data_IF_373358164627
#
_entry.id   IF_373358164627
#
_cell.length_a   1.000
_cell.length_b   1.000
_cell.length_c   1.000
_cell.angle_alpha   90.00
_cell.angle_beta   90.00
_cell.angle_gamma   90.00
#
_symmetry.space_group_name_H-M   'P 1'
#
loop_
_entity.id
_entity.type
_entity.pdbx_description
1 polymer ?
#
# COMPACT_ATOMS: atom_id res chain seq x y z
N UNK A 1 -41.91 17.32 41.10
CA UNK A 1 -41.63 17.13 39.34
C UNK A 1 -40.56 17.74 38.93
N UNK A 2 -39.77 19.33 39.23
CA UNK A 2 -38.98 19.65 39.25
C UNK A 2 -37.54 19.34 39.02
N UNK A 3 -37.35 18.39 39.82
CA UNK A 3 -36.34 17.49 40.66
C UNK A 3 -36.04 16.54 39.77
N UNK A 4 -36.73 15.74 38.83
CA UNK A 4 -36.88 14.77 37.62
C UNK A 4 -36.17 15.19 36.40
N UNK A 5 -36.88 16.41 36.36
CA UNK A 5 -35.89 16.89 34.99
C UNK A 5 -34.39 17.91 35.47
N UNK A 6 -34.58 18.10 36.59
CA UNK A 6 -32.95 18.62 36.96
C UNK A 6 -32.25 17.26 36.38
N UNK A 7 -32.69 16.09 37.24
CA UNK A 7 -31.81 14.80 37.06
C UNK A 7 -31.90 14.27 35.57
N UNK A 8 -32.78 14.61 34.79
CA UNK A 8 -32.81 14.45 33.20
C UNK A 8 -31.63 14.92 32.35
N UNK A 9 -31.52 16.11 32.70
CA UNK A 9 -30.57 17.03 32.27
C UNK A 9 -29.12 17.28 32.72
N UNK A 10 -29.16 16.65 33.75
CA UNK A 10 -27.62 16.18 34.06
C UNK A 10 -26.69 14.92 33.40
N UNK A 11 -28.23 13.91 33.04
CA UNK A 11 -28.28 12.60 32.26
C UNK A 11 -28.05 12.90 31.11
N UNK A 12 -28.14 13.89 29.83
CA UNK A 12 -29.16 13.92 29.11
C UNK A 12 -27.46 13.93 28.13
N UNK A 13 -27.04 12.85 27.73
CA UNK A 13 -25.70 13.01 26.68
C UNK A 13 -25.94 13.27 24.91
N UNK A 14 -25.61 13.92 24.56
CA UNK A 14 -25.23 13.40 22.62
C UNK A 14 -25.06 11.77 22.42
N UNK A 15 -26.17 11.37 21.47
CA UNK A 15 -26.02 9.86 21.38
C UNK A 15 -25.05 9.83 19.90
N UNK A 16 -24.05 8.62 19.89
CA UNK A 16 -23.98 8.43 18.80
C UNK A 16 -24.03 8.84 16.94
N UNK A 17 -25.41 8.48 17.49
CA UNK A 17 -26.06 9.01 15.95
C UNK A 17 -27.13 10.10 16.03
N UNK A 18 -27.02 10.72 17.27
CA UNK A 18 -27.77 11.80 17.10
C UNK A 18 -26.93 13.26 16.45
N UNK A 19 -27.89 14.07 16.07
CA UNK A 19 -27.01 15.52 15.17
C UNK A 19 -27.35 16.45 16.76
N UNK A 20 -25.77 17.44 16.17
CA UNK A 20 -26.22 18.68 17.23
C UNK A 20 -27.05 19.38 17.63
N UNK A 21 -27.79 19.33 16.53
CA UNK A 21 -29.35 19.93 15.89
C UNK A 21 -30.24 19.49 16.98
N UNK A 22 -30.48 18.58 16.56
CA UNK A 22 -31.19 17.38 17.51
C UNK A 22 -31.18 17.43 19.13
N UNK A 23 -29.98 17.35 19.50
CA UNK A 23 -29.33 17.06 20.92
C UNK A 23 -29.40 18.86 21.47
N UNK A 24 -29.13 19.69 20.91
CA UNK A 24 -29.26 20.93 21.17
C UNK A 24 -30.87 21.50 21.44
N UNK A 25 -32.00 21.10 20.60
CA UNK A 25 -33.12 21.29 20.67
C UNK A 25 -33.85 20.50 22.25
N UNK A 26 -32.99 19.20 21.70
CA UNK A 26 -33.87 18.72 23.12
C UNK A 26 -33.06 19.14 24.63
N UNK A 27 -31.88 19.80 24.84
CA UNK A 27 -31.68 20.15 25.53
C UNK A 27 -32.11 21.99 25.86
N UNK A 28 -32.63 22.06 25.12
CA UNK A 28 -33.62 23.79 25.16
C UNK A 28 -34.52 23.39 25.58
N UNK A 29 -35.23 22.42 25.50
CA UNK A 29 -36.43 21.64 25.51
C UNK A 29 -36.19 21.46 26.95
N UNK A 30 -35.69 20.87 27.62
CA UNK A 30 -34.80 20.69 29.27
C UNK A 30 -34.95 21.98 30.11
N UNK A 31 -33.95 23.01 29.64
CA UNK A 31 -33.93 24.21 30.50
C UNK A 31 -35.44 24.87 30.32
N UNK A 32 -36.24 24.93 28.96
CA UNK A 32 -37.36 25.85 29.16
C UNK A 32 -38.58 25.16 30.46
N UNK A 33 -38.32 23.77 30.30
CA UNK A 33 -39.16 22.91 31.53
C UNK A 33 -38.85 22.76 32.82
N UNK A 34 -37.39 23.44 32.84
CA UNK A 34 -36.44 23.84 34.42
C UNK A 34 -36.66 25.32 34.37
N UNK A 35 -36.81 25.87 33.97
CA UNK A 35 -36.80 27.37 34.12
C UNK A 35 -38.17 27.49 34.59
N UNK A 36 -38.35 28.45 35.68
CA UNK A 36 -39.69 28.46 36.57
C UNK A 36 -39.39 30.34 36.63
N UNK A 37 -40.66 30.72 36.97
CA UNK A 37 -40.47 31.98 37.60
C UNK A 37 -39.48 32.06 39.06
N UNK A 38 -39.33 31.39 39.57
CA UNK A 38 -38.79 31.25 40.66
C UNK A 38 -37.04 30.98 40.61
N UNK A 39 -36.99 30.20 39.78
CA UNK A 39 -35.36 30.12 39.38
C UNK A 39 -35.16 29.95 37.45
N UNK A 40 -34.00 30.64 37.07
CA UNK A 40 -33.96 30.96 35.51
C UNK A 40 -32.22 30.24 35.65
N UNK A 41 -32.01 29.06 34.71
CA UNK A 41 -30.60 28.70 34.86
C UNK A 41 -29.77 29.42 34.42
N UNK A 42 -28.61 30.43 34.80
CA UNK A 42 -27.39 31.15 33.84
C UNK A 42 -26.99 30.56 32.56
N UNK A 43 -27.02 31.54 31.80
CA UNK A 43 -26.25 31.32 30.26
C UNK A 43 -25.17 30.60 30.40
N UNK A 44 -23.88 30.49 31.21
CA UNK A 44 -22.94 30.04 31.04
C UNK A 44 -23.31 28.99 31.67
N UNK A 45 -23.81 28.62 32.52
CA UNK A 45 -24.20 27.19 33.02
C UNK A 45 -24.58 26.24 32.34
N UNK A 46 -25.50 26.88 31.36
CA UNK A 46 -26.39 26.18 30.06
C UNK A 46 -25.07 25.92 29.15
N UNK A 47 -24.38 26.64 28.93
CA UNK A 47 -23.12 26.66 27.73
C UNK A 47 -22.51 25.20 28.17
N UNK A 48 -21.99 25.63 29.21
CA UNK A 48 -20.96 24.54 30.05
C UNK A 48 -21.50 22.95 30.14
N UNK A 49 -22.97 22.93 30.35
CA UNK A 49 -23.68 21.79 30.65
C UNK A 49 -24.04 20.79 29.04
N UNK A 50 -24.58 21.87 28.39
CA UNK A 50 -24.39 21.13 26.48
C UNK A 50 -23.40 20.81 26.32
N UNK A 51 -21.48 21.60 26.24
CA UNK A 51 -20.66 21.79 26.02
C UNK A 51 -20.62 19.98 26.46
N UNK A 52 -20.37 19.84 28.11
CA UNK A 52 -20.29 18.49 28.83
C UNK A 52 -20.54 17.33 28.40
N UNK A 53 -22.24 17.76 27.93
CA UNK A 53 -23.09 16.13 26.85
C UNK A 53 -23.00 15.95 25.86
N UNK A 54 -21.86 16.68 25.31
CA UNK A 54 -21.58 16.70 23.31
C UNK A 54 -20.68 15.55 23.13
N UNK A 55 -20.66 14.64 21.79
CA UNK A 55 -20.40 13.65 21.99
C UNK A 55 -18.04 14.01 22.18
N UNK A 56 -17.58 12.80 22.55
CA UNK A 56 -16.66 13.10 22.90
C UNK A 56 -15.48 13.86 21.77
N UNK A 57 -15.56 13.92 20.22
CA UNK A 57 -14.96 14.73 19.73
C UNK A 57 -15.36 15.54 19.25
N UNK A 58 -16.63 16.00 19.60
CA UNK A 58 -17.41 17.56 19.95
C UNK A 58 -17.06 18.39 21.00
N UNK A 59 -16.66 17.55 22.16
CA UNK A 59 -16.24 17.74 23.67
C UNK A 59 -15.12 18.36 23.03
N UNK A 60 -14.05 17.51 22.66
CA UNK A 60 -12.86 17.86 22.85
C UNK A 60 -12.54 19.68 21.44
N UNK A 61 -13.43 18.97 20.69
CA UNK A 61 -13.23 20.00 19.63
C UNK A 61 -13.54 21.67 20.63
N UNK A 62 -14.57 21.46 20.98
CA UNK A 62 -15.16 22.92 21.50
C UNK A 62 -15.01 23.33 23.07
N UNK A 63 -14.46 22.73 24.11
CA UNK A 63 -14.52 22.75 25.32
C UNK A 63 -13.43 24.00 24.88
N UNK A 64 -12.74 23.81 24.44
CA UNK A 64 -11.00 25.16 25.20
C UNK A 64 -11.67 26.60 24.67
N UNK A 65 -13.04 26.77 23.95
CA UNK A 65 -13.46 28.15 23.78
C UNK A 65 -14.02 28.54 24.87
N UNK A 66 -14.58 27.64 26.03
CA UNK A 66 -15.76 28.03 27.11
C UNK A 66 -16.21 29.25 26.93
N UNK A 67 -17.01 29.14 26.05
CA UNK A 67 -18.51 29.84 25.26
C UNK A 67 -19.47 30.35 26.25
N UNK A 68 -19.82 31.35 26.57
CA UNK A 68 -20.65 31.78 28.04
C UNK A 68 -21.93 31.75 27.29
N UNK A 69 -22.49 31.93 26.56
CA UNK A 69 -23.69 31.53 25.85
C UNK A 69 -24.25 30.14 25.30
N UNK A 70 -25.66 29.92 25.79
CA UNK A 70 -26.30 28.35 25.35
C UNK A 70 -25.93 28.18 23.59
N UNK A 71 -26.15 29.44 23.00
CA UNK A 71 -26.06 30.27 21.97
C UNK A 71 -25.00 29.92 20.89
N UNK A 72 -23.74 30.75 21.60
CA UNK A 72 -22.60 30.14 21.51
C UNK A 72 -22.04 28.81 21.02
N UNK A 73 -22.39 28.48 22.13
CA UNK A 73 -21.42 26.85 22.39
C UNK A 73 -22.69 25.80 21.42
N UNK A 74 -23.55 26.13 20.73
CA UNK A 74 -24.47 25.53 19.71
C UNK A 74 -23.92 25.83 18.55
N UNK A 75 -23.60 26.99 18.18
CA UNK A 75 -23.11 27.69 17.11
C UNK A 75 -21.60 27.11 16.41
N UNK A 76 -20.87 26.75 17.64
CA UNK A 76 -19.49 26.18 17.41
C UNK A 76 -19.82 25.01 17.17
N UNK A 77 -20.63 24.38 18.39
CA UNK A 77 -20.42 22.97 18.23
C UNK A 77 -21.04 22.68 16.57
N UNK A 78 -22.07 23.00 15.92
CA UNK A 78 -22.31 23.10 14.44
C UNK A 78 -20.96 22.97 13.39
N UNK A 79 -20.29 23.82 13.87
CA UNK A 79 -19.29 24.03 12.99
C UNK A 79 -18.53 23.13 12.98
N UNK A 80 -18.16 22.47 14.11
CA UNK A 80 -17.23 21.58 14.45
C UNK A 80 -17.90 20.21 14.04
N UNK A 81 -19.21 19.87 13.76
CA UNK A 81 -19.87 18.84 13.80
C UNK A 81 -19.52 18.62 11.89
N UNK A 82 -19.91 20.07 11.52
CA UNK A 82 -19.39 19.97 9.66
C UNK A 82 -18.43 19.82 9.44
N UNK A 83 -17.21 20.49 9.67
CA UNK A 83 -16.12 20.04 9.59
C UNK A 83 -15.43 18.48 10.09
N UNK A 84 -15.81 18.37 11.08
CA UNK A 84 -15.86 16.77 11.24
C UNK A 84 -16.31 16.00 9.94
N UNK A 85 -17.59 15.92 9.87
CA UNK A 85 -17.61 14.96 8.85
C UNK A 85 -17.10 15.24 7.70
N UNK A 86 -16.73 16.61 7.01
CA UNK A 86 -16.08 16.49 5.56
C UNK A 86 -14.93 16.31 6.04
N UNK A 87 -14.63 16.42 7.21
CA UNK A 87 -12.64 15.57 6.94
C UNK A 87 -13.19 13.94 7.49
N UNK A 88 -13.93 13.69 7.65
CA UNK A 88 -14.16 12.14 8.08
C UNK A 88 -14.66 11.77 6.27
N UNK A 89 -15.32 12.89 5.69
CA UNK A 89 -15.24 12.12 3.74
C UNK A 89 -13.67 12.15 3.33
N UNK A 90 -13.27 13.62 3.03
CA UNK A 90 -11.98 13.14 2.73
C UNK A 90 -10.70 12.04 3.20
N UNK A 91 -10.98 11.76 4.77
CA UNK A 91 -10.55 10.59 5.01
C UNK A 91 -10.70 9.47 4.19
N UNK A 92 -11.70 9.03 4.33
CA UNK A 92 -13.08 8.14 3.81
C UNK A 92 -12.59 7.84 1.96
N UNK A 93 -12.27 9.05 1.47
CA UNK A 93 -11.65 9.07 -0.26
C UNK A 93 -10.36 8.41 0.14
N UNK A 94 -9.22 9.29 0.93
CA UNK A 94 -8.00 9.13 0.89
C UNK A 94 -7.93 7.49 1.14
N UNK A 95 -8.36 6.78 1.99
CA UNK A 95 -8.31 5.39 2.70
C UNK A 95 -9.33 4.46 1.26
N UNK A 96 -10.10 4.60 0.53
CA UNK A 96 -10.57 4.54 -1.03
C UNK A 96 -9.80 4.08 -1.91
N UNK A 97 -9.03 5.51 -2.27
CA UNK A 97 -7.91 5.56 -3.13
C UNK A 97 -6.81 4.82 -3.13
N UNK A 98 -6.30 4.28 -1.35
CA UNK A 98 -5.22 3.72 -1.53
C UNK A 98 -5.61 1.95 -1.74
N UNK A 99 -7.06 1.78 -1.48
CA UNK A 99 -6.96 0.38 -1.19
C UNK A 99 -7.84 -0.01 -2.98
N UNK A 100 -7.77 1.07 -3.38
CA UNK A 100 -8.52 0.85 -5.25
C UNK A 100 -6.56 0.71 -5.53
N UNK A 101 -5.58 1.85 -5.35
CA UNK A 101 -4.40 1.05 -5.83
C UNK A 101 -3.74 -0.03 -5.48
N UNK A 102 -3.99 -0.15 -4.07
CA UNK A 102 -3.16 -1.73 -3.87
C UNK A 102 -4.21 -2.46 -4.46
N UNK A 103 -5.64 -3.20 -4.73
CA UNK A 103 -6.23 -4.09 -5.47
C UNK A 103 -5.84 -3.78 -7.16
N UNK A 104 -5.36 -2.87 -7.54
CA UNK A 104 -5.23 -2.50 -8.61
C UNK A 104 -3.92 -3.15 -9.26
N UNK A 105 -2.77 -3.02 -7.87
CA UNK A 105 -1.63 -3.95 -8.07
C UNK A 105 -1.61 -5.26 -7.83
N UNK A 106 -2.59 -5.40 -7.14
CA UNK A 106 -2.49 -7.06 -6.59
C UNK A 106 -3.33 -7.60 -7.75
N UNK A 107 -4.18 -7.26 -8.83
CA UNK A 107 -4.58 -7.67 -10.08
C UNK A 107 -3.33 -7.93 -11.18
N UNK A 108 -2.57 -6.52 -11.07
CA UNK A 108 -1.00 -7.06 -11.95
C UNK A 108 -0.60 -7.91 -11.19
N UNK A 109 0.17 -8.11 -10.22
CA UNK A 109 1.04 -9.27 -10.10
C UNK A 109 0.53 -10.12 -10.40
N UNK A 110 -1.17 -10.75 -9.56
CA UNK A 110 -1.46 -11.97 -10.17
C UNK A 110 -1.06 -12.09 -11.85
N UNK A 111 -1.66 -10.94 -12.56
CA UNK A 111 -1.54 -11.41 -14.18
C UNK A 111 -0.26 -11.98 -14.75
N UNK A 112 1.23 -11.10 -13.64
CA UNK A 112 2.72 -11.13 -14.41
C UNK A 112 2.79 -12.57 -13.98
N UNK A 113 2.47 -13.57 -12.55
CA UNK A 113 2.71 -14.45 -11.95
C UNK A 113 2.13 -15.46 -12.79
N UNK A 114 0.80 -15.50 -13.60
CA UNK A 114 0.04 -16.47 -14.70
C UNK A 114 1.37 -15.96 -15.86
N UNK A 115 1.11 -15.22 -16.28
CA UNK A 115 2.67 -14.64 -17.45
C UNK A 115 3.93 -15.64 -17.28
N UNK A 116 4.68 -15.43 -16.37
CA UNK A 116 5.68 -16.16 -15.83
C UNK A 116 5.49 -17.75 -15.76
N UNK A 117 4.12 -18.65 -15.12
CA UNK A 117 3.80 -19.26 -15.22
C UNK A 117 3.95 -20.25 -16.82
N UNK A 118 3.67 -19.90 -17.44
CA UNK A 118 3.47 -19.77 -18.76
C UNK A 118 4.45 -19.70 -19.87
N UNK A 119 5.05 -18.93 -19.49
CA UNK A 119 7.07 -18.86 -20.16
C UNK A 119 7.66 -20.17 -19.67
N UNK A 120 7.55 -20.37 -18.11
CA UNK A 120 8.20 -21.29 -17.93
C UNK A 120 7.90 -22.44 -18.24
N UNK A 121 6.60 -22.67 -18.93
CA UNK A 121 5.91 -23.91 -19.32
C UNK A 121 6.22 -24.29 -20.71
N UNK A 122 6.83 -23.01 -21.29
CA UNK A 122 7.32 -23.27 -22.73
C UNK A 122 8.50 -23.31 -22.83
N UNK A 123 9.42 -22.90 -21.89
CA UNK A 123 10.97 -22.56 -21.90
C UNK A 123 11.23 -24.47 -21.31
N UNK A 124 10.46 -24.97 -20.63
CA UNK A 124 10.23 -26.52 -20.35
C UNK A 124 9.88 -27.83 -21.50
N UNK A 125 8.89 -27.08 -22.08
CA UNK A 125 8.27 -27.76 -23.20
C UNK A 125 9.09 -28.24 -24.11
N UNK A 126 10.13 -26.80 -24.69
CA UNK A 126 11.11 -27.05 -25.75
C UNK A 126 12.43 -27.89 -25.23
N UNK A 127 12.35 -28.81 -24.31
CA UNK A 127 13.47 -28.67 -23.72
C UNK A 127 13.88 -30.54 -24.31
N UNK A 128 14.33 -30.71 -25.30
CA UNK A 128 14.62 -32.55 -25.44
C UNK A 128 14.66 -33.00 -23.81
N UNK A 129 14.31 -34.25 -24.23
CA UNK A 129 14.87 -34.78 -22.63
C UNK A 129 16.21 -35.32 -22.62
N UNK A 130 16.72 -35.29 -21.48
CA UNK A 130 18.39 -35.63 -21.34
C UNK A 130 18.50 -36.74 -22.22
N UNK A 131 19.65 -36.73 -23.06
CA UNK A 131 20.00 -37.81 -23.81
C UNK A 131 20.56 -38.42 -22.83
N UNK A 132 20.29 -39.90 -22.57
CA UNK A 132 21.11 -40.95 -21.69
C UNK A 132 21.92 -41.30 -22.43
N UNK A 133 23.09 -40.18 -22.42
CA UNK A 133 24.92 -40.82 -23.02
C UNK A 133 25.05 -41.77 -21.76
N UNK A 134 24.31 -42.97 -21.97
CA UNK A 134 25.22 -44.15 -21.35
C UNK A 134 26.44 -44.84 -22.09
N UNK A 135 26.39 -43.91 -21.91
CA UNK A 135 28.52 -44.49 -22.60
C UNK A 135 29.22 -45.20 -21.56
N UNK A 136 28.63 -46.25 -22.06
CA UNK A 136 29.57 -47.60 -20.61
C UNK A 136 30.84 -47.40 -21.61
N UNK A 137 32.05 -47.11 -20.70
CA UNK A 137 33.35 -47.07 -20.96
C UNK A 137 34.20 -48.36 -21.67
N UNK A 138 33.23 -49.67 -21.33
CA UNK A 138 33.74 -50.87 -21.66
C UNK A 138 33.23 -51.76 -23.06
N UNK A 139 32.89 -51.44 -23.64
CA UNK A 139 32.43 -51.39 -25.30
C UNK A 139 34.29 -52.01 -26.24
N UNK A 140 34.06 -53.24 -26.92
CA UNK A 140 35.28 -53.72 -27.61
C UNK A 140 35.01 -52.36 -28.62
N UNK A 141 36.28 -51.72 -28.79
CA UNK A 141 36.38 -50.93 -29.96
C UNK A 141 36.71 -51.21 -31.12
N UNK A 142 35.53 -51.47 -31.98
CA UNK A 142 35.29 -51.66 -33.34
C UNK A 142 35.98 -50.94 -33.80
N UNK A 143 37.03 -51.17 -34.89
CA UNK A 143 38.34 -50.36 -35.69
C UNK A 143 37.92 -49.81 -36.96
N UNK A 144 36.78 -49.44 -37.21
CA UNK A 144 36.21 -48.67 -38.52
C UNK A 144 35.25 -47.93 -38.77
N UNK A 145 35.22 -46.87 -38.27
CA UNK A 145 33.74 -46.06 -38.20
C UNK A 145 34.32 -45.04 -38.97
N UNK A 146 34.41 -44.77 -40.43
CA UNK A 146 34.90 -43.40 -41.05
C UNK A 146 34.10 -42.59 -40.49
N UNK A 147 34.71 -41.34 -39.58
CA UNK A 147 34.15 -40.15 -38.97
C UNK A 147 33.98 -39.36 -40.16
N UNK A 148 32.91 -38.97 -40.40
CA UNK A 148 32.41 -37.97 -41.96
C UNK A 148 31.40 -36.79 -40.72
N UNK A 149 32.38 -35.98 -41.37
CA UNK A 149 31.81 -34.11 -41.33
C UNK A 149 30.50 -33.94 -41.64
N UNK A 150 29.35 -33.39 -40.41
CA UNK A 150 27.74 -33.48 -40.74
C UNK A 150 27.79 -32.59 -41.40
N UNK A 151 28.77 -31.38 -41.32
CA UNK A 151 28.95 -30.10 -42.21
C UNK A 151 29.38 -30.04 -43.56
N UNK A 152 30.08 -30.69 -43.86
CA UNK A 152 30.81 -30.73 -45.41
C UNK A 152 30.72 -32.08 -46.16
N UNK A 153 30.32 -33.06 -45.48
CA UNK A 153 30.32 -34.50 -45.81
C UNK A 153 31.47 -35.21 -46.12
N UNK A 154 32.29 -34.88 -45.79
CA UNK A 154 33.68 -35.28 -46.07
C UNK A 154 34.24 -35.86 -44.93
N UNK A 155 35.24 -37.31 -45.57
CA UNK A 155 35.68 -38.17 -44.32
C UNK A 155 37.00 -37.57 -43.62
N UNK A 156 37.07 -38.36 -42.26
CA UNK A 156 38.47 -37.56 -41.76
C UNK A 156 38.18 -36.37 -40.17
N UNK A 157 37.10 -36.33 -40.05
CA UNK A 157 37.20 -35.16 -39.20
C UNK A 157 34.98 -34.82 -39.22
N UNK A 158 35.36 -34.51 -37.53
CA UNK A 158 33.40 -33.99 -37.74
C UNK A 158 33.31 -32.52 -37.24
N UNK A 159 31.84 -32.45 -37.72
CA UNK A 159 31.61 -30.62 -37.86
C UNK A 159 32.42 -30.13 -36.93
N UNK A 160 33.08 -29.90 -35.45
CA UNK A 160 33.26 -29.34 -34.63
C UNK A 160 35.07 -28.75 -35.02
N UNK A 161 35.05 -29.77 -36.10
CA UNK A 161 37.25 -29.50 -36.56
C UNK A 161 36.96 -29.72 -38.18
N UNK A 162 35.93 -29.10 -38.71
CA UNK A 162 35.58 -28.30 -40.16
C UNK A 162 36.51 -27.87 -40.44
N UNK A 163 37.22 -27.62 -41.43
CA UNK A 163 38.19 -26.84 -41.88
C UNK A 163 37.40 -26.13 -42.67
N UNK A 164 36.72 -25.99 -43.09
CA UNK A 164 35.46 -24.97 -43.94
C UNK A 164 34.72 -24.41 -42.96
N UNK A 165 34.86 -24.38 -41.60
CA UNK A 165 33.61 -23.85 -40.05
C UNK A 165 34.52 -22.68 -39.79
N UNK A 166 34.00 -21.70 -40.64
CA UNK A 166 34.84 -20.26 -39.85
C UNK A 166 34.87 -19.69 -38.81
N UNK A 167 34.82 -20.87 -37.30
CA UNK A 167 34.83 -20.70 -36.32
C UNK A 167 36.23 -21.75 -35.68
N UNK A 168 37.42 -22.14 -36.90
CA UNK A 168 38.20 -22.96 -36.11
C UNK A 168 39.59 -22.36 -37.14
N UNK A 169 40.31 -21.24 -36.92
CA UNK A 169 41.31 -20.73 -37.54
C UNK A 169 42.26 -21.04 -36.37
N UNK A 170 43.09 -21.90 -35.53
CA UNK A 170 44.17 -21.81 -35.34
C UNK A 170 44.53 -21.42 -34.53
N UNK A 171 45.06 -21.24 -33.40
CA UNK A 171 45.93 -20.42 -32.09
C UNK A 171 47.28 -20.88 -32.81
N UNK A 172 47.59 -19.21 -32.81
CA UNK A 172 48.88 -18.71 -32.83
C UNK A 172 49.28 -17.67 -31.20
N UNK A 173 49.45 -18.10 -29.96
CA UNK A 173 49.90 -16.98 -28.90
C UNK A 173 51.61 -16.82 -29.42
N UNK A 174 51.74 -15.39 -29.18
CA UNK A 174 52.55 -15.69 -28.29
C UNK A 174 52.79 -13.70 -27.48
N UNK A 175 52.38 -14.17 -26.27
CA UNK A 175 53.62 -13.16 -25.33
C UNK A 175 53.74 -11.45 -25.57
N UNK A 176 52.99 -10.85 -24.74
CA UNK A 176 54.31 -9.65 -24.20
C UNK A 176 52.93 -9.38 -23.01
N UNK A 177 53.66 -9.03 -21.81
CA UNK A 177 52.85 -8.55 -19.93
C UNK A 177 52.51 -7.36 -20.17
N UNK A 178 51.64 -6.77 -19.37
CA UNK A 178 51.10 -6.07 -18.64
C UNK A 178 51.68 -4.64 -18.26
N UNK A 179 51.51 -3.45 -18.80
CA UNK A 179 52.16 -2.21 -18.48
C UNK A 179 51.01 -1.47 -17.42
N UNK A 180 51.25 -1.41 -15.83
CA UNK A 180 50.95 -0.65 -14.87
C UNK A 180 51.34 0.81 -15.38
N UNK A 181 50.89 2.04 -14.93
CA UNK A 181 51.74 3.08 -14.37
C UNK A 181 50.74 4.20 -14.39
N UNK A 182 50.22 4.89 -12.78
CA UNK A 182 50.48 6.00 -12.38
C UNK A 182 49.31 6.77 -11.98
N UNK A 183 48.22 7.45 -11.51
CA UNK A 183 47.85 8.76 -10.88
C UNK A 183 48.76 9.48 -10.62
N UNK A 184 48.30 10.57 -9.72
CA UNK A 184 47.76 11.85 -9.98
C UNK A 184 48.20 12.79 -10.01
N UNK A 185 48.06 14.23 -9.49
CA UNK A 185 46.66 14.54 -8.94
C UNK A 185 46.45 16.51 -9.33
N UNK A 186 45.25 16.59 -9.01
CA UNK A 186 45.10 17.83 -8.49
C UNK A 186 45.22 19.18 -9.07
N UNK A 187 43.69 19.57 -9.27
CA UNK A 187 43.41 21.12 -8.39
C UNK A 187 42.66 21.95 -8.66
N UNK A 188 42.18 22.18 -6.94
CA UNK A 188 40.87 22.91 -6.73
C UNK A 188 40.74 24.17 -7.28
N UNK A 189 40.00 25.03 -7.85
CA UNK A 189 39.60 26.52 -7.70
C UNK A 189 37.94 26.48 -7.32
#
# INVERSE_FOLDING_TARGET
>A
MVEMWATELDQRQQQLNESVDEYASSIQELYQRVNDAAFAYPDNLQARKFVSGLQPELYMAVKPFGDQTLADAIGRAKGCELTLRSGKTKLLNYAGQTTSEITELTKLVAALTEQITEIRKKVTGNRPPPRSDSRNPNAPSEPNRTIVCYTCGEAGHVSRRCPNNPASTSGTNPVVAPVVTTTPPISTA
#
